data_IF_524846548402
#
_entry.id   IF_524846548402
#
_cell.length_a   1.000
_cell.length_b   1.000
_cell.length_c   1.000
_cell.angle_alpha   90.00
_cell.angle_beta   90.00
_cell.angle_gamma   90.00
#
_symmetry.space_group_name_H-M   'P 1'
#
loop_
_entity.id
_entity.type
_entity.pdbx_description
1 polymer ?
#
# COMPACT_ATOMS: atom_id res chain seq x y z
N UNK A 1 -10.19 3.83 -2.03
CA UNK A 1 -9.50 4.94 -3.00
C UNK A 1 -10.01 6.01 -2.71
N UNK A 2 -9.24 7.18 -3.07
CA UNK A 2 -8.59 8.73 -3.00
C UNK A 2 -10.30 9.57 -2.53
N UNK A 3 -10.22 10.44 -1.70
CA UNK A 3 -11.45 11.56 -1.16
C UNK A 3 -11.40 12.35 -3.10
N UNK A 4 -12.52 12.93 -2.85
CA UNK A 4 -12.95 14.05 -4.06
C UNK A 4 -12.22 14.94 -3.28
N UNK A 5 -12.20 15.65 -2.52
CA UNK A 5 -11.04 16.94 -1.58
C UNK A 5 -9.44 16.54 -2.28
N UNK A 6 -9.22 15.19 -1.70
CA UNK A 6 -7.65 14.98 -1.95
C UNK A 6 -7.45 14.92 -3.44
N UNK A 7 -8.28 14.42 -4.73
CA UNK A 7 -8.32 14.70 -5.59
C UNK A 7 -8.05 15.99 -6.26
N UNK A 8 -8.92 16.75 -5.77
CA UNK A 8 -9.02 18.00 -6.12
C UNK A 8 -7.77 19.26 -5.55
N UNK A 9 -6.97 18.81 -4.71
CA UNK A 9 -5.76 19.35 -3.83
C UNK A 9 -4.86 18.77 -4.64
N UNK A 10 -4.60 17.26 -4.89
CA UNK A 10 -3.15 16.93 -5.45
C UNK A 10 -3.40 16.98 -7.62
N UNK A 11 -5.00 17.28 -7.74
CA UNK A 11 -4.76 16.96 -9.41
C UNK A 11 -5.55 15.29 -10.03
N UNK A 12 -3.82 14.74 -9.71
CA UNK A 12 -3.96 13.19 -10.02
C UNK A 12 -3.89 12.25 -8.54
N UNK A 13 -3.69 10.79 -8.25
CA UNK A 13 -3.40 9.89 -7.35
C UNK A 13 -1.92 10.02 -7.59
N UNK A 14 -1.40 10.47 -5.96
CA UNK A 14 0.49 10.42 -5.57
C UNK A 14 0.50 9.71 -4.72
N UNK A 15 1.96 9.61 -4.46
CA UNK A 15 1.94 9.11 -2.97
C UNK A 15 1.61 10.00 -2.05
N UNK A 16 1.90 11.05 -2.21
CA UNK A 16 1.61 12.06 -0.75
C UNK A 16 0.17 12.22 -0.32
N UNK A 17 -0.78 11.93 -1.78
CA UNK A 17 -2.32 12.19 -1.47
C UNK A 17 -2.76 10.41 -0.92
N UNK A 18 -1.92 9.35 -1.37
CA UNK A 18 -2.51 8.49 -0.65
C UNK A 18 -2.38 8.18 0.68
N UNK A 19 -1.09 8.93 0.88
CA UNK A 19 -0.67 9.05 2.45
C UNK A 19 -1.02 10.01 3.08
N UNK A 20 -1.86 11.12 2.79
CA UNK A 20 -2.46 11.99 3.72
C UNK A 20 -4.07 11.37 3.44
N UNK A 21 -4.41 10.78 2.66
CA UNK A 21 -5.50 9.71 2.92
C UNK A 21 -5.69 8.92 3.72
N UNK A 22 -4.89 8.31 4.50
CA UNK A 22 -4.40 7.31 4.85
C UNK A 22 -4.27 8.00 6.99
N UNK A 23 -3.68 8.75 6.50
CA UNK A 23 -3.15 9.46 7.81
C UNK A 23 -4.57 10.19 8.44
N UNK A 24 -5.47 10.65 7.61
CA UNK A 24 -6.86 11.15 8.28
C UNK A 24 -7.55 9.79 8.97
N UNK A 25 -7.79 8.67 8.14
CA UNK A 25 -7.43 7.63 9.36
C UNK A 25 -7.29 7.36 10.62
N UNK A 26 -5.99 7.42 10.34
CA UNK A 26 -4.68 7.21 11.62
C UNK A 26 -5.46 8.23 12.64
N UNK A 27 -5.17 9.34 12.14
CA UNK A 27 -5.74 10.50 13.24
C UNK A 27 -7.07 10.11 13.72
N UNK A 28 -8.05 9.70 13.34
CA UNK A 28 -9.11 9.41 14.04
C UNK A 28 -9.36 8.40 14.85
N UNK A 29 -8.57 7.04 14.56
CA UNK A 29 -8.34 6.32 14.97
C UNK A 29 -7.47 6.52 16.72
N UNK A 30 -6.40 7.65 16.36
CA UNK A 30 -5.63 8.29 17.97
C UNK A 30 -6.69 8.57 18.55
N UNK A 31 -7.57 9.43 18.03
CA UNK A 31 -8.26 10.39 19.01
C UNK A 31 -9.03 9.99 19.88
N UNK A 32 -9.32 8.78 19.15
CA UNK A 32 -10.28 7.36 19.91
C UNK A 32 -9.39 6.23 20.93
N UNK A 33 -8.02 6.84 20.81
CA UNK A 33 -6.99 6.02 21.63
C UNK A 33 -7.46 4.66 21.18
N UNK A 34 -7.40 4.33 19.70
CA UNK A 34 -6.98 3.12 19.27
C UNK A 34 -6.13 2.62 18.54
N UNK A 35 -4.83 2.39 19.28
CA UNK A 35 -3.78 1.79 18.61
C UNK A 35 -3.68 0.34 17.68
N UNK A 36 -4.58 -0.20 18.16
CA UNK A 36 -4.35 -1.87 17.93
C UNK A 36 -5.31 -1.57 16.17
N UNK A 37 -3.97 -1.14 15.02
CA UNK A 37 -4.99 -1.22 13.84
C UNK A 37 -3.15 -1.35 12.82
N UNK A 38 -3.70 -1.95 11.29
CA UNK A 38 -2.56 -1.66 10.24
C UNK A 38 -3.32 -1.05 9.74
N UNK A 39 -2.27 -0.82 8.28
CA UNK A 39 -2.19 0.33 7.25
C UNK A 39 -2.09 -0.57 6.26
N UNK A 40 -2.48 -0.23 4.86
CA UNK A 40 -2.08 -0.28 3.84
C UNK A 40 -2.60 0.83 2.95
N UNK A 41 -1.13 1.31 2.13
CA UNK A 41 -1.39 2.36 0.94
C UNK A 41 -1.48 1.60 -0.57
N UNK A 42 -1.95 0.75 -0.90
CA UNK A 42 -1.90 0.68 -2.06
C UNK A 42 -2.23 1.04 -3.94
N UNK A 43 -1.74 1.00 -4.85
CA UNK A 43 -1.51 1.80 -6.18
C UNK A 43 -0.92 0.62 -6.69
N UNK A 44 -1.69 1.20 -8.40
CA UNK A 44 -1.85 -0.03 -9.57
C UNK A 44 0.12 0.35 -10.27
N UNK A 45 0.69 1.29 -9.77
CA UNK A 45 2.26 1.95 -9.68
C UNK A 45 2.85 1.15 -9.29
N UNK A 46 4.12 0.71 -9.79
CA UNK A 46 5.19 -0.13 -8.93
C UNK A 46 5.84 1.14 -7.63
N UNK A 47 5.85 2.14 -8.55
CA UNK A 47 7.08 3.06 -7.90
C UNK A 47 6.24 3.75 -6.94
N UNK A 48 4.97 3.91 -7.29
CA UNK A 48 3.83 5.01 -6.57
C UNK A 48 3.59 4.32 -5.06
N UNK A 49 3.39 2.60 -5.09
CA UNK A 49 3.16 2.26 -4.17
C UNK A 49 4.59 2.03 -3.08
N UNK A 50 5.39 2.12 -3.85
CA UNK A 50 6.98 1.70 -2.95
C UNK A 50 6.97 3.38 -2.68
N UNK A 51 6.93 3.98 -3.14
CA UNK A 51 7.12 5.93 -2.40
C UNK A 51 5.82 6.01 -1.34
N UNK A 52 4.69 5.44 -1.89
CA UNK A 52 3.81 5.89 -0.59
C UNK A 52 3.70 4.95 0.63
N UNK A 53 4.60 4.02 0.72
CA UNK A 53 4.34 2.99 1.43
C UNK A 53 6.03 3.31 2.67
N UNK A 54 6.98 3.55 1.63
CA UNK A 54 8.40 4.60 2.55
C UNK A 54 8.25 5.78 3.04
N UNK A 55 6.77 6.44 2.11
CA UNK A 55 6.16 8.01 3.21
C UNK A 55 5.67 7.69 4.61
N UNK A 56 4.52 6.29 4.17
CA UNK A 56 4.26 5.96 5.37
C UNK A 56 4.88 5.17 6.31
N UNK A 57 5.61 4.51 6.28
CA UNK A 57 6.73 3.84 7.49
C UNK A 57 7.26 4.83 8.11
N UNK A 58 7.55 5.84 7.60
CA UNK A 58 7.97 6.90 8.15
C UNK A 58 7.28 7.80 9.29
N UNK A 59 5.79 7.87 9.46
CA UNK A 59 4.96 8.83 10.06
C UNK A 59 4.29 7.54 10.88
N UNK A 60 4.28 6.25 10.87
CA UNK A 60 3.64 5.13 12.21
C UNK A 60 4.40 4.46 12.49
N UNK A 61 4.01 4.11 13.52
CA UNK A 61 4.93 2.41 13.74
C UNK A 61 3.92 1.22 13.49
N UNK A 62 2.79 1.63 13.26
CA UNK A 62 1.43 0.52 13.28
C UNK A 62 2.00 -0.26 11.98
N UNK A 63 1.49 -1.79 12.21
CA UNK A 63 1.98 -2.76 11.26
C UNK A 63 1.73 -2.25 9.60
N UNK A 64 2.40 -2.40 8.67
CA UNK A 64 1.70 -2.14 7.29
C UNK A 64 1.89 -3.89 6.83
N UNK A 65 0.59 -3.49 5.97
CA UNK A 65 0.35 -4.34 5.41
C UNK A 65 0.40 -4.27 3.65
N UNK A 66 1.32 -5.31 3.21
CA UNK A 66 1.93 -4.55 2.01
C UNK A 66 1.15 -5.03 0.67
N UNK A 67 1.15 -4.67 -0.20
CA UNK A 67 0.58 -5.13 -1.64
C UNK A 67 0.84 -4.02 -3.00
N UNK A 68 0.43 -4.31 -4.08
CA UNK A 68 0.46 -3.78 -5.12
C UNK A 68 -1.04 -4.52 -5.63
N UNK A 69 -2.04 -3.18 -5.86
CA UNK A 69 -2.92 -3.43 -6.70
C UNK A 69 -3.00 -3.55 -8.32
N UNK A 70 -3.90 -4.34 -8.76
CA UNK A 70 -4.37 -4.60 -9.78
C UNK A 70 -3.44 -5.06 -10.85
N UNK A 71 -2.12 -5.96 -10.48
CA UNK A 71 -0.71 -6.02 -10.57
C UNK A 71 -1.02 -7.19 -12.05
N UNK A 72 -2.18 -7.63 -12.47
CA UNK A 72 -2.61 -8.02 -13.79
C UNK A 72 -2.53 -9.77 -13.64
N UNK A 73 -2.95 -10.53 -14.65
CA UNK A 73 -2.66 -11.99 -15.03
C UNK A 73 -1.52 -12.19 -13.97
N UNK A 74 -1.74 -13.53 -14.50
CA UNK A 74 -0.14 -14.65 -13.21
C UNK A 74 1.04 -13.94 -13.86
N UNK A 75 1.26 -13.89 -14.87
CA UNK A 75 2.98 -13.52 -15.16
C UNK A 75 3.47 -12.40 -14.99
N UNK A 76 2.59 -11.23 -15.33
CA UNK A 76 2.62 -10.16 -15.50
C UNK A 76 2.07 -9.13 -13.69
N UNK A 77 1.40 -9.83 -13.30
CA UNK A 77 1.20 -10.17 -11.40
C UNK A 77 1.89 -9.98 -11.03
N UNK A 78 2.30 -11.66 -11.22
CA UNK A 78 3.99 -12.10 -10.17
C UNK A 78 5.17 -11.08 -10.51
N UNK A 79 5.51 -10.45 -11.35
CA UNK A 79 6.69 -9.66 -11.80
C UNK A 79 6.42 -8.26 -11.02
N UNK A 80 5.03 -7.61 -11.44
CA UNK A 80 4.99 -6.29 -10.92
C UNK A 80 5.15 -6.29 -8.64
N UNK A 81 4.41 -7.38 -8.77
CA UNK A 81 3.89 -7.74 -7.17
C UNK A 81 6.24 -8.15 -6.52
N UNK A 82 6.31 -8.92 -7.28
CA UNK A 82 7.87 -9.46 -6.84
C UNK A 82 8.56 -8.33 -6.98
N UNK A 83 8.77 -7.50 -8.05
CA UNK A 83 9.40 -5.64 -7.58
C UNK A 83 9.03 -5.08 -6.73
N UNK A 84 7.74 -4.60 -6.44
CA UNK A 84 7.45 -3.55 -6.15
C UNK A 84 7.62 -4.31 -4.11
N UNK A 85 7.20 -5.47 -3.92
CA UNK A 85 7.30 -5.87 -2.71
C UNK A 85 8.80 -6.25 -2.04
N UNK A 86 9.07 -6.89 -3.01
CA UNK A 86 11.17 -7.14 -2.79
C UNK A 86 11.54 -5.35 -2.41
N UNK A 87 11.46 -4.10 -3.47
CA UNK A 87 12.24 -3.32 -2.91
C UNK A 87 11.61 -2.79 -1.35
N UNK A 88 10.18 -3.14 -1.17
CA UNK A 88 10.48 -2.69 0.31
C UNK A 88 10.98 -3.62 1.60
N UNK A 89 10.49 -4.72 1.33
CA UNK A 89 11.05 -5.87 2.02
C UNK A 89 12.91 -5.48 2.15
N UNK A 90 13.38 -5.24 0.92
CA UNK A 90 14.98 -4.94 0.93
C UNK A 90 14.77 -3.31 1.92
N UNK A 91 13.52 -3.02 1.77
CA UNK A 91 14.00 -1.50 3.35
C UNK A 91 13.80 -1.96 4.39
N UNK A 92 13.68 -3.00 4.90
CA UNK A 92 12.81 -3.57 5.80
C UNK A 92 11.13 -3.12 6.61
N UNK A 93 10.36 -3.04 5.37
CA UNK A 93 9.37 -2.39 5.69
C UNK A 93 8.16 -3.35 5.41
N UNK A 94 7.22 -3.48 6.01
CA UNK A 94 6.22 -4.35 5.94
C UNK A 94 6.23 -5.68 6.55
N UNK A 95 4.70 -5.81 7.81
CA UNK A 95 4.44 -6.94 8.36
C UNK A 95 3.87 -7.99 8.04
N UNK A 96 3.10 -7.94 7.13
CA UNK A 96 2.38 -8.92 6.20
C UNK A 96 2.15 -8.26 4.85
N UNK A 97 1.79 -9.10 4.17
CA UNK A 97 1.78 -8.85 2.73
C UNK A 97 0.54 -9.84 1.91
N UNK A 98 0.40 -9.43 0.68
CA UNK A 98 -0.70 -9.99 -0.17
C UNK A 98 0.08 -9.94 -1.76
N UNK A 99 0.01 -10.84 -2.22
CA UNK A 99 0.41 -10.81 -4.08
C UNK A 99 -1.33 -10.61 -4.40
N UNK A 100 -1.32 -10.09 -5.43
CA UNK A 100 -2.73 -9.93 -6.24
C UNK A 100 -2.99 -10.07 -7.41
N UNK A 101 -3.64 -11.52 -8.05
CA UNK A 101 -3.03 -11.99 -9.07
C UNK A 101 -4.45 -12.03 -9.86
N UNK A 102 -4.76 -11.81 -10.96
CA UNK A 102 -5.90 -12.57 -11.97
C UNK A 102 -5.91 -13.60 -12.41
N UNK A 103 -5.48 -14.63 -11.33
CA UNK A 103 -5.71 -16.40 -11.07
C UNK A 103 -5.85 -17.04 -10.35
N UNK A 104 -5.55 -18.15 -10.21
CA UNK A 104 -6.26 -18.74 -9.08
C UNK A 104 -5.95 -18.43 -7.76
N UNK A 105 -6.57 -18.44 -6.41
CA UNK A 105 -6.03 -17.84 -5.43
C UNK A 105 -4.69 -18.60 -4.73
N UNK A 106 -4.65 -19.77 -5.20
CA UNK A 106 -3.54 -20.98 -4.68
C UNK A 106 -1.92 -20.17 -5.23
N UNK A 107 -2.05 -19.29 -6.68
CA UNK A 107 -1.00 -18.76 -6.77
C UNK A 107 -0.79 -17.72 -6.58
N UNK A 108 -1.22 -16.74 -5.68
CA UNK A 108 -1.11 -15.43 -4.63
C UNK A 108 -0.27 -16.18 -3.81
N UNK A 109 -0.26 -17.09 -3.18
CA UNK A 109 0.13 -17.71 -1.89
C UNK A 109 1.70 -18.20 -2.06
N UNK A 110 2.11 -18.55 -3.62
CA UNK A 110 3.19 -19.34 -4.30
C UNK A 110 4.00 -18.89 -4.54
N UNK A 111 3.90 -17.39 -5.04
CA UNK A 111 4.28 -16.18 -5.56
C UNK A 111 4.75 -15.56 -4.14
#
# INVERSE_FOLDING_TARGET
SLGKDLQRKYGEPTAAALVESAMRHVDILDKFNYPDFKVSVKASGVFMAVEAYRLLARQIEQPLHLGITEAGGLRGGTVKSAIGIGMLLMDGIGDTLRVSLAADPVEEVKV
#
